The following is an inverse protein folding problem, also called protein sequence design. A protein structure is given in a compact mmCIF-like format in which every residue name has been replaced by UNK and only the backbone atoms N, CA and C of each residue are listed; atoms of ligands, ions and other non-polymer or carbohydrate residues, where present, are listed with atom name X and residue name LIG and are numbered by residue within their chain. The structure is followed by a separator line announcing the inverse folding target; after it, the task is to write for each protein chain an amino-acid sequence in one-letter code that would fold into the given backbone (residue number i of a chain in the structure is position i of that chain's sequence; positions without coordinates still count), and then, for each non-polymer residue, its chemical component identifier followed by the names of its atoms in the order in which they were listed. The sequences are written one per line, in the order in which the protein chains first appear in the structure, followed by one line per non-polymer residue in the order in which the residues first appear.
data_IF_959510235246
#
_entry.id   IF_959510235246
#
_cell.length_a   1.000
_cell.length_b   1.000
_cell.length_c   1.000
_cell.angle_alpha   90.00
_cell.angle_beta   90.00
_cell.angle_gamma   90.00
#
_symmetry.space_group_name_H-M   'P 1'
#
loop_
_entity.id
_entity.type
_entity.pdbx_description
1 polymer ?
#
# COMPACT_ATOMS: atom_id res chain seq x y z
N UNK A 1 18.66 2.58 71.41
CA UNK A 1 19.40 2.73 69.70
C UNK A 1 20.32 1.43 69.97
N UNK A 2 19.95 0.28 68.70
CA UNK A 2 21.10 -0.56 68.16
C UNK A 2 21.29 -0.09 67.07
N UNK A 3 22.46 0.70 66.67
CA UNK A 3 23.52 0.74 65.01
C UNK A 3 24.03 -0.44 65.18
N UNK A 4 23.38 -1.23 63.79
CA UNK A 4 24.19 -2.46 63.30
C UNK A 4 24.75 -1.51 62.18
N UNK A 5 26.48 -2.18 62.53
CA UNK A 5 27.61 -1.81 61.06
C UNK A 5 27.20 -1.81 59.69
N UNK A 6 27.97 -0.64 59.33
CA UNK A 6 27.87 -0.25 57.74
C UNK A 6 29.00 -1.47 57.56
N UNK A 7 27.94 -2.35 56.24
CA UNK A 7 28.02 -3.15 55.51
C UNK A 7 28.37 -2.98 53.85
N UNK A 8 29.40 -2.49 53.42
CA UNK A 8 30.00 -2.16 52.51
C UNK A 8 29.14 -2.69 51.48
N UNK A 9 28.39 -2.09 50.26
CA UNK A 9 27.64 -3.07 49.37
C UNK A 9 26.75 -2.43 49.03
N UNK A 10 25.85 -1.79 49.93
CA UNK A 10 24.81 -0.88 49.85
C UNK A 10 24.54 0.69 48.84
N UNK A 11 24.88 0.48 48.17
CA UNK A 11 24.94 1.26 46.79
C UNK A 11 23.62 1.09 45.87
N UNK A 12 22.61 2.15 46.35
CA UNK A 12 21.38 2.29 45.89
C UNK A 12 21.26 1.47 44.61
N UNK A 13 20.05 0.83 45.05
CA UNK A 13 18.93 0.29 44.04
C UNK A 13 19.13 0.43 42.66
N UNK A 14 19.93 0.80 41.69
CA UNK A 14 20.13 1.45 40.68
C UNK A 14 18.95 0.84 39.36
N UNK A 15 17.63 1.23 39.72
CA UNK A 15 16.58 0.73 38.85
C UNK A 15 15.35 2.63 38.51
N UNK A 16 16.11 3.01 38.13
CA UNK A 16 15.17 3.90 37.44
C UNK A 16 15.82 4.47 35.61
N UNK A 17 16.47 4.05 35.09
CA UNK A 17 17.54 4.25 33.84
C UNK A 17 17.75 2.76 32.98
N UNK A 18 18.27 1.96 33.80
CA UNK A 18 18.49 1.16 32.40
C UNK A 18 17.09 0.05 32.08
N UNK A 19 16.44 -0.48 32.75
CA UNK A 19 15.66 -0.81 32.42
C UNK A 19 14.14 -0.15 31.84
N UNK A 20 14.20 1.01 32.23
CA UNK A 20 13.27 2.21 31.41
C UNK A 20 13.74 2.58 29.94
N UNK A 21 15.05 2.69 30.02
CA UNK A 21 15.97 2.96 28.84
C UNK A 21 15.78 1.62 27.42
N UNK A 22 15.95 0.66 28.50
CA UNK A 22 15.56 -0.61 27.20
C UNK A 22 14.35 -0.38 26.72
N UNK A 23 13.35 -0.17 27.65
CA UNK A 23 11.85 -0.06 27.10
C UNK A 23 11.50 0.64 25.88
N UNK A 24 11.90 2.09 26.15
CA UNK A 24 12.25 3.37 25.36
C UNK A 24 12.82 3.06 24.10
N UNK A 25 14.09 2.09 24.04
CA UNK A 25 14.71 2.05 23.01
C UNK A 25 13.64 1.57 22.06
N UNK A 26 13.29 0.16 23.16
CA UNK A 26 12.63 -0.47 21.86
C UNK A 26 11.47 0.01 21.36
N UNK A 27 10.91 1.10 22.11
CA UNK A 27 9.30 1.45 21.95
C UNK A 27 9.98 2.56 20.60
N UNK A 28 10.58 3.68 20.75
CA UNK A 28 10.94 4.48 20.00
C UNK A 28 11.30 3.85 18.82
N UNK A 29 12.28 3.08 18.39
CA UNK A 29 12.88 2.65 17.32
C UNK A 29 11.16 1.77 16.58
N UNK A 30 10.43 1.39 17.43
CA UNK A 30 9.17 0.80 16.73
C UNK A 30 8.04 1.86 16.61
N UNK A 31 8.56 3.09 16.73
CA UNK A 31 7.52 4.76 16.59
C UNK A 31 8.80 4.80 15.27
N UNK A 32 9.64 4.95 15.21
CA UNK A 32 10.49 5.62 14.23
C UNK A 32 9.68 4.75 12.96
N UNK A 33 10.17 3.26 13.24
CA UNK A 33 9.54 2.53 11.99
C UNK A 33 8.42 2.54 11.36
N UNK A 34 7.23 2.84 12.09
CA UNK A 34 5.82 3.02 11.88
C UNK A 34 6.09 4.54 11.20
N UNK A 35 6.47 5.50 11.84
CA UNK A 35 6.74 6.63 10.95
C UNK A 35 7.49 6.46 8.81
N UNK A 36 8.19 6.24 9.43
CA UNK A 36 8.87 5.88 8.02
C UNK A 36 8.22 4.68 7.28
N UNK A 37 7.60 4.14 8.00
CA UNK A 37 6.45 2.97 7.16
C UNK A 37 5.73 3.42 6.58
N UNK A 38 4.88 4.46 6.97
CA UNK A 38 3.63 5.87 7.08
C UNK A 38 4.39 6.25 5.97
N UNK A 39 5.49 7.12 6.00
CA UNK A 39 6.06 8.35 4.51
C UNK A 39 6.02 7.62 3.37
N UNK A 40 6.57 6.21 3.54
CA UNK A 40 6.63 5.05 2.14
C UNK A 40 5.39 4.76 1.85
N UNK A 41 4.38 4.32 2.65
CA UNK A 41 3.39 4.05 2.21
C UNK A 41 2.45 5.26 1.58
N UNK A 42 2.82 6.69 2.01
CA UNK A 42 2.24 7.74 1.45
C UNK A 42 2.49 7.50 0.09
N UNK A 43 3.88 7.78 -0.24
CA UNK A 43 4.39 7.89 -1.53
C UNK A 43 4.09 7.06 -2.16
N UNK A 44 4.07 5.45 -1.71
CA UNK A 44 3.31 4.41 -2.80
C UNK A 44 1.50 4.69 -3.23
N UNK A 45 1.36 5.02 -2.46
CA UNK A 45 -0.25 4.97 -2.49
C UNK A 45 -0.66 6.77 -3.38
N UNK A 46 0.47 7.68 -2.98
CA UNK A 46 0.29 8.60 -4.29
C UNK A 46 0.73 8.77 -5.65
N UNK A 47 1.80 7.62 -6.00
CA UNK A 47 1.79 7.27 -7.13
C UNK A 47 1.11 6.42 -7.60
N UNK A 48 0.63 5.64 -6.55
CA UNK A 48 -0.95 4.38 -7.19
C UNK A 48 -2.22 5.62 -7.49
N UNK A 49 -2.52 6.51 -6.91
CA UNK A 49 -3.54 7.80 -7.28
C UNK A 49 -3.12 8.14 -8.52
N UNK A 50 -2.12 8.30 -8.98
CA UNK A 50 -1.24 8.95 -10.29
C UNK A 50 -1.67 7.77 -10.99
N UNK A 51 -1.67 6.88 -11.24
CA UNK A 51 -1.78 5.64 -12.21
C UNK A 51 -3.58 4.94 -12.47
N UNK A 52 -4.03 5.63 -11.35
CA UNK A 52 -5.65 5.56 -11.54
C UNK A 52 -6.06 6.56 -12.17
N UNK A 53 -5.41 8.07 -12.10
CA UNK A 53 -6.28 8.97 -12.91
C UNK A 53 -6.15 8.45 -14.14
N UNK A 54 -4.51 8.54 -14.70
CA UNK A 54 -3.97 7.85 -15.79
C UNK A 54 -4.84 6.96 -16.68
N UNK A 55 -5.66 6.03 -15.79
CA UNK A 55 -6.71 5.02 -16.22
C UNK A 55 -7.92 5.31 -16.43
N UNK A 56 -8.32 6.14 -15.36
CA UNK A 56 -9.31 7.12 -15.59
C UNK A 56 -9.47 7.74 -17.05
N UNK A 57 -8.38 8.57 -17.30
CA UNK A 57 -8.61 9.31 -18.66
C UNK A 57 -8.56 8.34 -19.93
N UNK A 58 -7.73 7.13 -19.78
CA UNK A 58 -7.54 6.06 -21.10
C UNK A 58 -9.21 5.46 -20.89
N UNK A 59 -9.75 5.17 -19.86
CA UNK A 59 -10.97 4.85 -20.21
C UNK A 59 -12.32 5.95 -20.05
N UNK A 60 -11.99 7.32 -20.51
CA UNK A 60 -12.79 8.40 -21.10
C UNK A 60 -12.48 8.33 -22.24
N UNK A 61 -11.56 8.31 -22.22
CA UNK A 61 -11.07 8.44 -24.10
C UNK A 61 -11.62 6.90 -25.27
N UNK A 62 -11.32 5.89 -24.42
CA UNK A 62 -11.92 4.42 -24.60
C UNK A 62 -13.85 5.02 -24.79
N UNK A 63 -13.93 5.46 -23.85
CA UNK A 63 -15.82 5.47 -23.90
C UNK A 63 -16.55 6.78 -24.91
N UNK A 64 -15.26 7.83 -25.08
CA UNK A 64 -15.56 8.05 -26.44
C UNK A 64 -15.57 8.02 -27.51
N UNK A 65 -14.68 6.48 -27.93
CA UNK A 65 -14.46 6.12 -28.77
C UNK A 65 -15.70 4.75 -29.19
N UNK A 66 -16.33 4.36 -28.00
CA UNK A 66 -16.40 2.58 -28.46
C UNK A 66 -17.87 2.98 -27.65
N UNK A 67 -19.18 2.73 -28.03
CA UNK A 67 -20.42 3.16 -27.73
C UNK A 67 -20.73 1.76 -26.88
N UNK A 68 -19.84 1.22 -26.62
CA UNK A 68 -19.72 -0.50 -25.31
C UNK A 68 -18.70 0.26 -24.48
N UNK A 69 -19.82 0.52 -23.12
CA UNK A 69 -18.78 0.84 -22.05
C UNK A 69 -18.45 -1.07 -21.24
N UNK A 70 -17.32 -0.82 -20.97
CA UNK A 70 -16.58 -1.91 -20.14
C UNK A 70 -17.02 -2.27 -18.80
N UNK A 71 -18.23 -2.86 -18.69
CA UNK A 71 -17.94 -2.85 -17.02
C UNK A 71 -17.24 -3.51 -16.42
N UNK A 72 -16.31 -4.81 -16.31
CA UNK A 72 -15.43 -4.95 -15.93
C UNK A 72 -14.08 -3.95 -15.40
N UNK A 73 -14.20 -2.94 -16.64
CA UNK A 73 -12.97 -1.76 -16.59
C UNK A 73 -13.47 -0.70 -15.15
N UNK A 74 -14.79 -0.42 -15.68
CA UNK A 74 -15.88 0.42 -14.55
C UNK A 74 -15.18 0.13 -13.44
N UNK A 75 -15.81 -0.92 -13.09
CA UNK A 75 -16.18 -1.89 -11.84
C UNK A 75 -14.40 -1.80 -11.40
N UNK A 76 -13.54 -1.95 -11.52
CA UNK A 76 -11.91 -2.13 -11.41
C UNK A 76 -11.77 -1.00 -10.80
N UNK A 77 -11.90 0.07 -11.73
CA UNK A 77 -11.61 1.41 -11.54
C UNK A 77 -12.61 2.17 -10.39
N UNK A 78 -13.67 2.12 -10.01
CA UNK A 78 -14.45 2.40 -9.09
C UNK A 78 -13.97 1.45 -7.46
N UNK A 79 -13.42 0.17 -7.97
CA UNK A 79 -12.76 -0.63 -6.87
C UNK A 79 -11.54 0.26 -6.44
N UNK A 80 -11.01 0.26 -7.37
CA UNK A 80 -9.61 0.70 -6.78
C UNK A 80 -9.51 2.26 -6.40
N UNK A 81 -10.34 2.86 -6.98
CA UNK A 81 -10.52 4.39 -6.12
C UNK A 81 -10.89 4.77 -4.76
N UNK A 82 -11.96 3.47 -4.40
CA UNK A 82 -12.49 3.47 -3.27
C UNK A 82 -10.83 2.53 -2.06
N UNK A 83 -10.70 1.79 -2.89
CA UNK A 83 -9.64 0.72 -1.94
C UNK A 83 -8.67 2.03 -1.40
N UNK A 84 -8.03 3.08 -2.29
CA UNK A 84 -6.74 4.02 -2.17
C UNK A 84 -7.60 5.07 -1.56
N UNK A 85 -8.75 5.31 -1.44
CA UNK A 85 -9.28 6.26 0.23
C UNK A 85 -9.24 5.48 1.55
N UNK A 86 -9.46 4.46 1.63
CA UNK A 86 -9.58 3.27 2.62
C UNK A 86 -8.21 3.08 2.65
N UNK A 87 -7.00 3.27 1.97
CA UNK A 87 -5.64 3.28 2.20
C UNK A 87 -5.07 4.27 3.05
N UNK A 88 -5.83 5.31 2.38
CA UNK A 88 -4.99 6.93 3.06
C UNK A 88 -5.20 6.87 4.33
N UNK A 89 -6.73 6.68 4.74
CA UNK A 89 -7.70 6.63 5.87
C UNK A 89 -6.96 5.96 7.20
N UNK A 90 -6.23 4.60 6.60
CA UNK A 90 -6.07 3.22 7.43
C UNK A 90 -4.31 4.30 7.82
N UNK A 91 -3.79 4.48 6.80
CA UNK A 91 -2.28 5.21 6.81
C UNK A 91 -2.58 6.65 8.20
N UNK A 92 -3.23 7.06 7.95
CA UNK A 92 -3.72 8.57 8.73
C UNK A 92 -3.89 8.41 9.61
N UNK A 93 -4.99 7.75 10.51
CA UNK A 93 -4.90 6.99 11.45
C UNK A 93 -4.98 6.11 11.93
N UNK A 94 -3.78 5.20 11.58
CA UNK A 94 -2.77 4.15 12.13
C UNK A 94 -3.73 3.12 12.45
N UNK A 95 -5.00 2.57 11.83
CA UNK A 95 -5.88 1.65 11.99
C UNK A 95 -5.00 0.36 11.33
N UNK A 96 -4.95 -0.24 11.80
CA UNK A 96 -4.53 -1.99 10.83
C UNK A 96 -5.72 -2.72 10.19
N UNK A 97 -6.87 -2.45 10.57
CA UNK A 97 -8.15 -2.70 10.09
C UNK A 97 -8.44 -2.55 8.69
N UNK A 98 -8.47 -1.09 7.99
CA UNK A 98 -7.96 -0.17 7.21
C UNK A 98 -7.26 -0.44 6.79
N UNK A 99 -6.25 -0.48 6.68
CA UNK A 99 -4.80 -0.91 5.75
C UNK A 99 -4.74 -2.37 5.42
N UNK A 100 -5.97 -3.65 5.85
CA UNK A 100 -6.25 -4.96 5.55
C UNK A 100 -7.29 -4.79 4.52
N UNK A 101 -8.11 -4.26 4.81
CA UNK A 101 -8.60 -3.94 3.62
C UNK A 101 -8.57 -3.21 2.70
N UNK A 102 -8.02 -1.74 2.62
CA UNK A 102 -6.99 -1.37 1.57
C UNK A 102 -6.35 -2.67 0.82
N UNK A 103 -5.60 -3.21 1.31
CA UNK A 103 -4.82 -4.71 0.65
C UNK A 103 -5.49 -5.49 0.02
N UNK A 104 -6.63 -5.96 0.21
CA UNK A 104 -7.96 -6.81 -0.58
C UNK A 104 -8.59 -6.08 -1.21
N UNK A 105 -8.95 -5.12 -1.26
CA UNK A 105 -9.18 -3.97 -2.20
C UNK A 105 -8.97 -3.84 -3.36
N UNK A 106 -7.58 -3.45 -3.55
CA UNK A 106 -6.56 -2.94 -4.14
C UNK A 106 -6.17 -4.32 -5.21
N UNK A 107 -6.16 -5.21 -4.17
CA UNK A 107 -5.86 -7.05 -5.12
C UNK A 107 -7.33 -6.96 -5.70
N UNK A 108 -8.32 -7.07 -5.30
CA UNK A 108 -9.29 -7.24 -6.32
C UNK A 108 -9.78 -6.60 -6.81
N UNK A 109 -9.22 -5.18 -7.32
CA UNK A 109 -9.25 -3.97 -8.24
C UNK A 109 -8.26 -4.20 -9.67
N UNK A 110 -6.95 -5.02 -8.88
CA UNK A 110 -6.01 -5.27 -9.97
C UNK A 110 -6.65 -7.22 -10.45
N UNK A 111 -7.10 -7.72 -10.00
CA UNK A 111 -8.01 -9.18 -10.49
C UNK A 111 -8.83 -8.51 -11.72
N UNK A 112 -9.92 -7.95 -11.25
CA UNK A 112 -10.65 -7.31 -12.20
C UNK A 112 -10.11 -6.48 -13.53
N UNK A 113 -8.70 -5.70 -12.97
CA UNK A 113 -8.37 -5.80 -14.59
C UNK A 113 -7.35 -6.33 -15.29
N UNK A 114 -7.00 -7.25 -14.79
CA UNK A 114 -6.54 -8.95 -15.64
C UNK A 114 -7.38 -9.31 -16.46
N UNK A 115 -8.71 -9.71 -15.34
CA UNK A 115 -9.54 -10.83 -16.16
C UNK A 115 -10.04 -9.67 -17.72
N UNK A 116 -10.29 -8.27 -17.17
CA UNK A 116 -10.72 -7.50 -18.68
C UNK A 116 -9.65 -7.13 -19.65
N UNK A 117 -8.09 -7.49 -19.53
CA UNK A 117 -7.10 -7.54 -20.22
C UNK A 117 -7.35 -8.71 -21.15
N UNK A 118 -7.72 -10.13 -19.73
CA UNK A 118 -7.70 -11.94 -20.90
C UNK A 118 -8.87 -11.47 -21.22
N UNK A 119 -10.46 -10.69 -21.07
CA UNK A 119 -11.48 -10.69 -21.81
C UNK A 119 -11.19 -10.03 -23.56
N UNK A 120 -10.02 -8.94 -23.45
CA UNK A 120 -9.97 -8.01 -24.78
C UNK A 120 -8.92 -9.00 -25.51
N UNK A 121 -9.26 -9.33 -26.66
CA UNK A 121 -8.85 -9.94 -27.76
C UNK A 121 -7.31 -8.68 -28.12
N UNK A 122 -6.01 -8.69 -27.32
CA UNK A 122 -5.61 -7.87 -27.54
C UNK A 122 -4.71 -8.63 -29.01
N UNK A 123 -5.39 -8.43 -30.20
CA UNK A 123 -4.77 -9.52 -31.44
C UNK A 123 -3.82 -7.67 -31.82
N UNK A 124 -2.10 -8.59 -31.48
CA UNK A 124 -1.32 -7.68 -32.40
C UNK A 124 -1.44 -8.00 -33.90
N UNK A 125 -2.23 -7.70 -34.30
CA UNK A 125 -2.52 -8.11 -36.16
C UNK A 125 -1.70 -6.59 -36.41
N UNK A 126 -0.89 -7.42 -37.85
CA UNK A 126 -0.53 -6.21 -38.69
C UNK A 126 -0.33 -4.36 -39.02
N UNK A 127 1.18 -4.54 -39.01
CA UNK A 127 1.71 -3.00 -39.07
C UNK A 127 0.73 -2.64 -40.51
N UNK A 128 -0.18 -2.04 -40.71
CA UNK A 128 -0.34 -1.61 -42.36
C UNK A 128 -1.32 -0.45 -42.33
N UNK A 129 -2.00 0.13 -40.88
CA UNK A 129 -3.00 1.35 -40.91
C UNK A 129 -2.24 2.29 -40.07
N UNK A 130 -2.95 3.80 -40.23
CA UNK A 130 -2.23 4.52 -39.54
C UNK A 130 -3.34 4.89 -37.93
N UNK A 131 -4.29 4.49 -38.58
CA UNK A 131 -5.16 3.93 -37.34
C UNK A 131 -5.38 3.07 -36.25
N UNK A 132 -4.25 1.93 -37.03
CA UNK A 132 -3.92 0.63 -36.47
C UNK A 132 -2.84 0.79 -35.41
N UNK A 133 -2.17 2.03 -35.91
CA UNK A 133 -0.86 2.49 -35.06
C UNK A 133 -1.44 3.35 -33.82
N UNK A 134 -2.19 4.35 -33.75
CA UNK A 134 -3.18 5.22 -32.34
C UNK A 134 -3.36 4.16 -31.70
N UNK A 135 -4.47 2.93 -31.89
CA UNK A 135 -4.42 2.03 -31.01
C UNK A 135 -3.39 0.89 -30.55
N UNK A 136 -2.82 0.77 -31.39
CA UNK A 136 -1.37 -0.22 -30.74
C UNK A 136 -0.91 0.48 -29.24
N UNK A 137 -0.56 2.40 -30.07
CA UNK A 137 0.19 3.23 -28.67
C UNK A 137 -0.65 3.59 -27.55
N UNK A 138 -1.79 3.27 -27.76
CA UNK A 138 -2.94 3.32 -26.16
C UNK A 138 -2.99 2.07 -25.63
N UNK A 139 -2.83 0.67 -26.86
CA UNK A 139 -2.90 -0.48 -26.05
C UNK A 139 -1.37 -0.80 -25.21
N UNK A 140 -0.50 -0.49 -25.28
CA UNK A 140 0.99 -0.57 -24.96
C UNK A 140 0.62 0.36 -24.06
N UNK A 141 0.36 1.24 -23.82
CA UNK A 141 0.59 2.64 -22.54
C UNK A 141 -0.29 1.85 -21.96
N UNK A 142 -1.53 1.53 -21.77
CA UNK A 142 -2.40 0.89 -20.97
C UNK A 142 -1.82 -0.57 -20.41
N UNK A 143 -1.01 -0.98 -21.17
CA UNK A 143 -0.06 -2.26 -20.98
C UNK A 143 0.95 -2.43 -19.40
N UNK A 144 1.60 -1.11 -20.07
CA UNK A 144 2.76 0.01 -19.15
C UNK A 144 2.43 0.39 -18.02
N UNK A 145 1.06 0.70 -17.56
CA UNK A 145 0.24 1.00 -16.52
C UNK A 145 -0.04 0.31 -16.00
N UNK A 146 -1.09 -0.84 -16.21
CA UNK A 146 -1.18 -1.99 -15.71
C UNK A 146 -0.07 -2.66 -14.91
N UNK A 147 1.19 -2.93 -15.30
CA UNK A 147 2.04 -3.46 -15.11
C UNK A 147 2.81 -2.72 -13.95
N UNK A 148 3.01 -1.13 -13.93
CA UNK A 148 3.47 -0.29 -13.23
C UNK A 148 2.49 -0.22 -12.18
N UNK A 149 1.31 -0.37 -11.73
CA UNK A 149 0.53 -0.41 -10.95
C UNK A 149 0.75 -1.65 -10.05
N UNK A 150 0.77 -2.90 -10.50
CA UNK A 150 0.90 -4.10 -10.13
C UNK A 150 2.49 -4.30 -9.09
N UNK A 151 3.82 -4.04 -10.01
CA UNK A 151 4.37 -3.60 -9.01
C UNK A 151 4.38 -2.64 -8.56
N UNK A 152 3.74 -1.59 -7.91
CA UNK A 152 4.05 -0.47 -6.91
C UNK A 152 2.85 -1.12 -6.27
N UNK A 153 1.64 -1.91 -5.98
CA UNK A 153 0.64 -2.88 -5.60
C UNK A 153 1.77 -4.11 -4.77
N UNK A 154 2.76 -4.56 -4.81
CA UNK A 154 3.42 -5.51 -4.11
C UNK A 154 4.55 -4.60 -3.66
N UNK A 155 5.00 -3.57 -3.67
CA UNK A 155 5.31 -2.79 -2.19
C UNK A 155 4.88 -2.27 -1.49
N UNK A 156 3.30 -1.64 -1.83
CA UNK A 156 2.43 -1.27 -0.97
C UNK A 156 2.15 -2.66 -0.10
N UNK A 157 1.83 -3.84 -0.49
CA UNK A 157 1.45 -5.00 0.68
C UNK A 157 2.60 -4.61 1.21
N UNK A 158 3.62 -5.02 1.17
CA UNK A 158 4.81 -5.47 1.64
C UNK A 158 5.42 -4.11 2.83
N UNK A 159 4.89 -3.26 2.15
CA UNK A 159 5.01 -1.92 3.25
C UNK A 159 3.99 -1.87 4.27
N UNK A 160 2.85 -2.38 3.88
CA UNK A 160 1.48 -2.54 4.70
C UNK A 160 1.90 -3.68 5.76
N UNK A 161 1.99 -4.71 5.28
CA UNK A 161 2.72 -5.78 6.19
C UNK A 161 3.42 -5.34 7.26
N UNK A 162 4.46 -5.11 6.85
CA UNK A 162 5.43 -4.22 7.59
C UNK A 162 4.72 -3.53 8.68
N UNK A 163 4.12 -2.44 8.32
CA UNK A 163 3.58 -1.69 9.30
C UNK A 163 2.59 -1.97 10.16
N UNK A 164 2.01 -2.80 9.86
CA UNK A 164 0.89 -3.60 10.75
C UNK A 164 1.69 -4.42 11.88
N UNK A 165 2.90 -4.96 11.28
CA UNK A 165 3.38 -5.77 12.22
C UNK A 165 3.96 -4.78 12.86
N UNK A 166 4.59 -3.77 13.56
CA UNK A 166 5.24 -2.46 13.68
C UNK A 166 4.29 -1.86 14.53
N UNK A 167 2.77 -1.79 14.27
CA UNK A 167 1.78 -1.50 14.95
C UNK A 167 0.76 -2.23 15.98
N UNK A 168 1.55 -3.51 15.78
CA UNK A 168 0.65 -4.37 16.99
C UNK A 168 1.64 -4.54 18.05
N UNK A 169 0.60 -4.36 19.49
CA UNK A 169 1.32 -5.09 20.53
C UNK A 169 1.96 -5.83 20.69
N UNK A 170 3.67 -6.13 21.42
CA UNK A 170 4.46 -7.18 21.47
C UNK A 170 3.52 -8.26 21.76
N UNK A 171 3.44 -9.90 21.36
CA UNK A 171 2.68 -10.95 21.82
C UNK A 171 3.15 -11.49 23.56
N UNK A 172 2.74 -11.11 24.24
CA UNK A 172 3.01 -11.39 25.61
C UNK A 172 3.66 -12.93 25.31
N UNK A 173 4.63 -13.30 25.64
CA UNK A 173 5.45 -14.62 25.69
C UNK A 173 4.96 -14.77 26.76
N UNK A 174 3.95 -15.66 27.13
CA UNK A 174 3.37 -16.61 28.42
C UNK A 174 4.24 -17.32 28.99
#
# INVERSE_FOLDING_TARGET
MNQRKSAAGTGRPSGTDGYDFSYRMVVDSRYQKVAKGKSRLYSLISAQVIIQLCGAVYLFILTSKRETLDKLAISSAITGFFSLLVGELGRRHSRASFLKIYMIASSIALLLLFANVSQGNYTFEGIGDLSNWQRKKLELFETIRIFLGSLLQIFAMSTVISLIGNMSPPKRTS
#
